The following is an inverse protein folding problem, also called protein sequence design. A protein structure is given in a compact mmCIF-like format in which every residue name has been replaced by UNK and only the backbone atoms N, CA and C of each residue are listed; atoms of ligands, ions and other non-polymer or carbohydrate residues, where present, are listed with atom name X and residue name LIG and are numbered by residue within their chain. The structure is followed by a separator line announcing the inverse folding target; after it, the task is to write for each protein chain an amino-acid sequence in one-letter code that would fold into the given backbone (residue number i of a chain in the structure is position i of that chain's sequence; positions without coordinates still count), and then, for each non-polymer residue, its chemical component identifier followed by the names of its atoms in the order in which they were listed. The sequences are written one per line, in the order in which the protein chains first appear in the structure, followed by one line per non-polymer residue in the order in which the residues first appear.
data_IF_066220737045
#
_entry.id   IF_066220737045
#
_cell.length_a   1.000
_cell.length_b   1.000
_cell.length_c   1.000
_cell.angle_alpha   90.00
_cell.angle_beta   90.00
_cell.angle_gamma   90.00
#
_symmetry.space_group_name_H-M   'P 1'
#
loop_
_entity.id
_entity.type
_entity.pdbx_description
1 polymer ?
#
# COMPACT_ATOMS: atom_id res chain seq x y z
N UNK A 1 -9.18 -16.11 -1.34
CA UNK A 1 -8.30 -16.12 -2.00
C UNK A 1 -7.64 -16.98 -2.53
N UNK A 2 -6.38 -17.72 -1.75
CA UNK A 2 -5.20 -18.41 -1.85
C UNK A 2 -5.87 -20.04 -3.01
N UNK A 3 -7.51 -20.28 -2.76
CA UNK A 3 -7.64 -21.18 -3.10
C UNK A 3 -7.69 -21.07 -4.92
N UNK A 4 -7.33 -20.07 -5.52
CA UNK A 4 -7.77 -19.32 -6.85
C UNK A 4 -6.13 -18.80 -7.15
N UNK A 5 -5.56 -19.15 -6.50
CA UNK A 5 -3.64 -18.76 -6.94
C UNK A 5 -2.92 -19.93 -6.87
N UNK A 6 -3.38 -21.25 -6.91
CA UNK A 6 -2.27 -22.11 -7.54
C UNK A 6 -1.79 -22.37 -8.70
N UNK A 7 -0.33 -22.59 -8.57
CA UNK A 7 0.35 -22.67 -9.15
C UNK A 7 1.12 -20.83 -10.01
N UNK A 8 0.44 -20.11 -8.76
CA UNK A 8 1.22 -18.83 -9.84
C UNK A 8 2.48 -18.15 -7.85
N UNK A 9 3.14 -17.51 -8.33
CA UNK A 9 3.66 -16.80 -7.12
C UNK A 9 2.83 -15.77 -6.76
N UNK A 10 2.23 -15.54 -5.61
CA UNK A 10 1.05 -14.87 -5.50
C UNK A 10 0.97 -14.33 -3.82
N UNK A 11 0.95 -12.80 -3.80
CA UNK A 11 0.41 -11.96 -2.75
C UNK A 11 -0.69 -11.34 -2.28
N UNK A 12 -1.42 -11.56 -1.27
CA UNK A 12 -2.65 -10.60 -1.14
C UNK A 12 -2.28 -9.62 0.04
N UNK A 13 -2.59 -8.12 -0.47
CA UNK A 13 -2.18 -6.88 0.64
C UNK A 13 -3.73 -6.31 1.06
N UNK A 14 -4.27 -6.79 2.30
CA UNK A 14 -5.49 -6.01 2.50
C UNK A 14 -5.41 -5.09 3.57
N UNK A 15 -5.28 -3.80 2.97
CA UNK A 15 -4.90 -2.34 3.09
C UNK A 15 -6.54 -1.68 3.58
N UNK A 16 -7.46 -1.81 3.59
CA UNK A 16 -8.67 -1.62 4.27
C UNK A 16 -8.37 -0.48 5.09
N UNK A 17 -7.94 -0.79 6.18
CA UNK A 17 -7.66 0.12 7.59
C UNK A 17 -6.42 1.27 6.82
N UNK A 18 -5.90 1.23 5.74
CA UNK A 18 -5.28 1.85 5.80
C UNK A 18 -5.09 2.88 4.50
N UNK A 19 -6.32 2.40 3.78
CA UNK A 19 -6.96 3.14 2.77
C UNK A 19 -7.10 4.74 2.65
N UNK A 20 -8.00 4.79 3.78
CA UNK A 20 -8.76 6.32 3.76
C UNK A 20 -8.08 7.08 5.28
N UNK A 21 -7.55 7.68 5.57
CA UNK A 21 -7.60 9.16 6.69
C UNK A 21 -8.63 9.73 6.92
N UNK A 22 -8.97 9.87 8.22
CA UNK A 22 -10.60 10.06 8.94
C UNK A 22 -10.09 11.53 9.38
N UNK A 23 -8.87 11.69 9.81
CA UNK A 23 -8.72 12.90 10.62
C UNK A 23 -7.59 13.85 10.16
N UNK A 24 -7.73 15.31 10.29
CA UNK A 24 -7.36 16.31 9.50
C UNK A 24 -5.79 15.95 10.16
N UNK A 25 -5.08 16.97 9.46
CA UNK A 25 -3.32 16.57 9.71
C UNK A 25 -2.87 17.01 11.37
N UNK A 26 -1.94 16.50 12.03
CA UNK A 26 -1.59 16.51 13.21
C UNK A 26 0.13 16.42 13.60
N UNK A 27 0.62 16.79 14.15
CA UNK A 27 2.21 16.43 14.83
C UNK A 27 2.35 14.97 14.85
N UNK A 28 1.29 13.64 15.19
CA UNK A 28 1.16 12.79 15.69
C UNK A 28 1.62 11.96 14.23
N UNK A 29 1.20 12.35 13.28
CA UNK A 29 1.08 11.70 11.73
C UNK A 29 2.16 12.78 10.67
N UNK A 30 2.48 11.77 9.60
CA UNK A 30 3.36 12.06 8.53
C UNK A 30 2.98 13.89 7.78
N UNK A 31 3.83 14.31 8.13
CA UNK A 31 3.46 15.98 7.35
C UNK A 31 2.74 15.83 5.97
N UNK A 32 3.21 14.47 5.05
CA UNK A 32 2.52 14.58 3.78
C UNK A 32 1.15 13.59 3.74
N UNK A 33 0.37 13.36 4.86
CA UNK A 33 -0.32 12.69 4.92
C UNK A 33 -1.39 13.64 5.19
N UNK A 34 -2.56 13.60 4.48
CA UNK A 34 -4.02 14.55 4.47
C UNK A 34 -5.08 14.24 4.83
N UNK A 35 -6.90 14.39 5.21
CA UNK A 35 -7.30 13.88 5.37
C UNK A 35 -7.71 13.74 3.84
N UNK A 36 -8.40 12.23 3.67
CA UNK A 36 -9.23 11.76 2.35
C UNK A 36 -7.99 10.33 1.97
N UNK A 37 -8.28 10.20 0.60
CA UNK A 37 -7.53 8.47 0.19
C UNK A 37 -5.96 8.64 0.47
N UNK A 38 -5.35 7.50 0.82
CA UNK A 38 -3.90 7.72 1.52
C UNK A 38 -3.43 7.28 0.13
N UNK A 39 -3.54 6.73 -0.52
CA UNK A 39 -2.42 6.30 -2.01
C UNK A 39 -1.45 4.77 -1.28
N UNK A 40 -1.99 4.37 0.38
CA UNK A 40 -1.24 3.40 0.69
C UNK A 40 -1.08 2.30 -0.20
N UNK A 41 0.63 1.53 -0.50
CA UNK A 41 0.81 0.66 -0.48
C UNK A 41 1.49 1.03 -2.26
N UNK A 42 0.93 2.00 -3.04
CA UNK A 42 1.84 2.52 -3.98
C UNK A 42 2.85 2.54 -4.62
N UNK A 43 3.71 3.75 -3.67
CA UNK A 43 5.34 3.65 -3.20
C UNK A 43 5.90 2.36 -2.86
N UNK A 44 5.09 1.54 -2.38
CA UNK A 44 5.91 -0.04 -1.82
C UNK A 44 5.45 -0.66 -3.41
N UNK A 45 4.78 -0.85 -4.23
CA UNK A 45 4.60 -1.53 -5.22
C UNK A 45 5.33 -1.14 -6.68
N UNK A 46 5.39 0.47 -6.76
CA UNK A 46 6.41 0.97 -7.32
C UNK A 46 7.62 0.63 -7.18
N UNK A 47 8.39 0.26 -5.75
CA UNK A 47 9.71 -0.02 -5.27
C UNK A 47 9.97 -1.10 -5.81
N UNK A 48 9.35 -2.22 -5.54
CA UNK A 48 9.18 -3.43 -5.38
C UNK A 48 9.61 -3.97 -7.39
N UNK A 49 8.54 -3.37 -8.03
CA UNK A 49 9.10 -3.40 -9.81
C UNK A 49 10.46 -2.76 -9.73
N UNK A 50 10.63 -1.75 -9.36
CA UNK A 50 12.15 -0.85 -9.45
C UNK A 50 13.17 -1.70 -9.08
N UNK A 51 13.17 -2.52 -7.89
CA UNK A 51 14.22 -3.32 -7.17
C UNK A 51 14.40 -4.47 -8.36
N UNK A 52 12.96 -5.12 -8.37
CA UNK A 52 12.90 -6.27 -9.27
C UNK A 52 13.49 -5.70 -10.91
N UNK A 53 13.68 -4.99 -11.28
CA UNK A 53 14.74 -4.43 -12.26
C UNK A 53 15.72 -3.89 -12.92
N UNK A 54 16.27 -4.13 -11.18
CA UNK A 54 17.67 -3.45 -11.03
C UNK A 54 18.34 -4.77 -10.90
N UNK A 55 17.67 -5.71 -10.86
CA UNK A 55 18.76 -7.26 -10.91
C UNK A 55 19.19 -7.52 -11.86
#
# INVERSE_FOLDING_TARGET
LKQFAEGYPWAHLDIAGMSFEERSASPKRPAYLQKGGTGFGVRLLLRFLEDMMEG
#
